data_IF_435869885277
#
_entry.id   IF_435869885277
#
_cell.length_a   1.000
_cell.length_b   1.000
_cell.length_c   1.000
_cell.angle_alpha   90.00
_cell.angle_beta   90.00
_cell.angle_gamma   90.00
#
_symmetry.space_group_name_H-M   'P 1'
#
loop_
_entity.id
_entity.type
_entity.pdbx_description
1 polymer ?
#
# COMPACT_ATOMS: atom_id res chain seq x y z
N UNK A 1 1.76 -4.15 -11.66
CA UNK A 1 1.60 -4.11 -12.79
C UNK A 1 2.57 -3.30 -13.51
N UNK A 2 3.54 -3.93 -14.22
CA UNK A 2 4.93 -3.25 -14.68
C UNK A 2 4.62 -2.35 -15.92
N UNK A 3 3.84 -2.22 -16.58
CA UNK A 3 3.54 -1.78 -17.98
C UNK A 3 3.74 -0.93 -17.99
N UNK A 4 4.09 0.49 -17.32
CA UNK A 4 4.21 1.74 -16.78
C UNK A 4 5.16 2.06 -15.90
N UNK A 5 6.07 2.87 -15.97
CA UNK A 5 6.86 3.23 -15.37
C UNK A 5 7.46 4.56 -15.58
N UNK A 6 7.17 5.41 -14.62
CA UNK A 6 7.60 7.13 -14.30
C UNK A 6 8.73 7.46 -13.29
N UNK A 7 9.46 7.99 -13.93
CA UNK A 7 10.16 8.48 -12.59
C UNK A 7 10.25 10.16 -13.37
N UNK A 8 9.86 10.48 -12.10
CA UNK A 8 9.88 12.09 -11.52
C UNK A 8 11.37 12.95 -11.22
N UNK A 9 11.90 13.74 -11.88
CA UNK A 9 13.10 14.17 -11.33
C UNK A 9 12.45 15.50 -11.00
N UNK A 10 12.98 16.66 -9.86
CA UNK A 10 12.97 17.90 -9.73
C UNK A 10 14.28 18.85 -10.76
N UNK A 11 13.95 20.15 -11.12
CA UNK A 11 14.43 20.78 -11.96
C UNK A 11 15.43 20.99 -10.80
N UNK A 12 15.00 21.23 -9.78
CA UNK A 12 16.14 22.27 -8.73
C UNK A 12 17.40 21.37 -8.57
N UNK A 13 16.98 20.48 -8.73
CA UNK A 13 18.16 19.27 -8.12
C UNK A 13 18.94 18.51 -9.78
N UNK A 14 18.40 18.65 -10.56
CA UNK A 14 19.07 18.23 -11.84
C UNK A 14 19.84 19.07 -12.41
N UNK A 15 19.97 20.63 -12.23
CA UNK A 15 20.66 21.86 -13.13
C UNK A 15 20.31 21.57 -14.44
N UNK A 16 21.52 22.26 -15.53
CA UNK A 16 21.31 22.21 -16.79
C UNK A 16 21.71 20.58 -17.78
N UNK A 17 22.09 19.94 -17.08
CA UNK A 17 22.54 18.59 -17.68
C UNK A 17 22.32 17.60 -16.53
N UNK A 18 21.32 16.24 -17.09
CA UNK A 18 20.87 15.30 -16.36
C UNK A 18 21.89 13.68 -16.99
N UNK A 19 22.20 13.25 -16.29
CA UNK A 19 22.73 11.57 -16.55
C UNK A 19 21.85 10.63 -16.28
N UNK A 20 20.90 9.77 -16.80
CA UNK A 20 20.32 9.05 -15.77
C UNK A 20 20.91 7.33 -16.62
N UNK A 21 21.14 6.78 -15.56
CA UNK A 21 21.24 5.34 -16.09
C UNK A 21 20.12 4.50 -15.67
N UNK A 22 19.44 4.00 -16.01
CA UNK A 22 18.36 3.01 -16.22
C UNK A 22 18.82 1.45 -16.34
N UNK A 23 18.72 0.99 -14.99
CA UNK A 23 18.68 -0.77 -15.02
C UNK A 23 17.09 -1.01 -15.66
N UNK A 24 16.96 -1.87 -16.25
CA UNK A 24 16.17 -2.07 -16.55
C UNK A 24 15.99 -4.27 -16.64
N UNK A 25 15.16 -4.29 -16.10
CA UNK A 25 14.96 -5.55 -14.96
C UNK A 25 13.28 -6.41 -16.05
N UNK A 26 13.39 -7.34 -16.73
CA UNK A 26 12.29 -7.85 -17.61
C UNK A 26 12.52 -9.49 -17.41
N UNK A 27 11.09 -9.89 -16.86
CA UNK A 27 11.43 -10.81 -17.17
C UNK A 27 10.67 -11.49 -15.44
N UNK A 28 9.48 -11.53 -14.75
CA UNK A 28 8.90 -12.09 -14.25
C UNK A 28 8.85 -13.56 -14.80
N UNK A 29 9.61 -14.83 -14.65
CA UNK A 29 9.25 -16.11 -15.00
C UNK A 29 8.40 -16.83 -14.41
N UNK A 30 6.97 -16.37 -14.36
CA UNK A 30 6.13 -16.43 -13.81
C UNK A 30 5.46 -17.71 -14.14
N UNK A 31 4.84 -18.64 -13.00
CA UNK A 31 4.49 -20.12 -13.44
C UNK A 31 3.79 -20.78 -14.54
N UNK A 32 3.57 -20.15 -15.64
CA UNK A 32 3.05 -20.10 -16.74
C UNK A 32 4.13 -21.18 -18.11
N UNK A 33 3.97 -21.97 -18.33
CA UNK A 33 4.49 -22.97 -19.93
C UNK A 33 5.48 -21.50 -20.22
N UNK A 34 6.78 -22.35 -20.69
CA UNK A 34 8.12 -21.26 -21.47
C UNK A 34 7.39 -21.17 -22.26
N UNK A 35 7.80 -19.29 -22.47
CA UNK A 35 7.49 -18.43 -23.72
C UNK A 35 8.68 -18.23 -24.41
N UNK A 36 9.50 -17.99 -25.58
CA UNK A 36 10.03 -17.05 -25.79
C UNK A 36 9.05 -15.49 -25.60
N UNK A 37 9.88 -15.10 -24.43
CA UNK A 37 9.33 -13.39 -24.28
C UNK A 37 10.16 -12.70 -24.98
N UNK A 38 10.09 -11.61 -26.31
CA UNK A 38 11.07 -10.30 -26.29
C UNK A 38 11.10 -9.67 -25.46
N UNK A 39 11.97 -9.25 -24.81
CA UNK A 39 11.80 -7.75 -24.04
C UNK A 39 12.24 -7.12 -24.86
N UNK A 40 11.32 -6.00 -25.05
CA UNK A 40 11.57 -4.62 -26.00
C UNK A 40 10.71 -3.32 -25.00
N UNK A 41 12.15 -2.46 -24.83
CA UNK A 41 11.56 -1.48 -24.81
C UNK A 41 10.33 -0.67 -25.97
N UNK A 42 9.50 -0.56 -25.30
CA UNK A 42 8.09 -0.19 -26.26
C UNK A 42 8.15 1.71 -26.46
N UNK A 43 8.82 1.99 -25.72
CA UNK A 43 8.65 3.66 -25.54
C UNK A 43 9.33 4.07 -24.31
N UNK A 44 9.94 5.41 -24.54
CA UNK A 44 10.79 6.16 -23.52
C UNK A 44 10.03 7.94 -23.97
N UNK A 45 9.48 8.39 -23.27
CA UNK A 45 9.35 9.67 -23.28
C UNK A 45 9.88 10.18 -21.93
N UNK A 46 10.31 11.35 -22.85
CA UNK A 46 10.64 12.53 -21.51
C UNK A 46 9.13 14.06 -21.63
N UNK A 47 9.10 14.13 -20.27
CA UNK A 47 8.06 15.54 -20.58
C UNK A 47 7.82 16.32 -19.21
N UNK A 48 7.35 17.38 -19.20
CA UNK A 48 6.36 17.92 -17.96
C UNK A 48 5.48 17.84 -17.31
N UNK A 49 5.36 17.49 -16.40
CA UNK A 49 4.21 17.48 -15.44
C UNK A 49 3.30 18.82 -14.96
N UNK A 50 2.42 18.91 -15.78
CA UNK A 50 1.33 19.91 -15.20
C UNK A 50 0.78 19.99 -14.18
N UNK A 51 1.34 20.35 -12.76
CA UNK A 51 0.84 19.52 -11.99
C UNK A 51 -0.30 19.86 -11.32
N UNK A 52 -1.09 21.62 -12.13
CA UNK A 52 -2.53 21.57 -11.59
C UNK A 52 -3.16 20.89 -12.66
N UNK A 53 -3.20 20.34 -13.54
CA UNK A 53 -3.89 19.06 -14.82
C UNK A 53 -3.93 17.74 -13.71
N UNK A 54 -2.77 17.46 -13.47
CA UNK A 54 -2.93 16.62 -12.53
C UNK A 54 -3.41 16.15 -11.40
N UNK A 55 -3.53 17.38 -10.46
CA UNK A 55 -4.50 17.68 -9.12
C UNK A 55 -5.68 17.55 -9.69
N UNK A 56 -5.91 18.70 -10.70
CA UNK A 56 -7.28 18.77 -11.02
C UNK A 56 -8.16 17.31 -11.39
N UNK A 57 -7.26 16.35 -12.18
CA UNK A 57 -7.87 15.37 -12.50
C UNK A 57 -8.12 14.23 -11.70
N UNK A 58 -6.89 13.87 -10.53
CA UNK A 58 -7.15 13.10 -9.23
C UNK A 58 -8.34 13.48 -8.55
N UNK A 59 -8.24 14.87 -8.56
CA UNK A 59 -9.71 15.41 -7.74
C UNK A 59 -10.66 15.25 -8.34
N UNK A 60 -10.70 15.47 -9.37
CA UNK A 60 -12.38 15.82 -10.04
C UNK A 60 -12.54 13.91 -10.09
N UNK A 61 -11.41 12.63 -10.73
CA UNK A 61 -12.24 11.62 -10.22
C UNK A 61 -12.67 10.92 -8.91
N UNK A 62 -12.01 11.90 -7.94
CA UNK A 62 -12.29 11.16 -6.65
C UNK A 62 -13.52 11.93 -6.39
N UNK A 63 -14.08 13.18 -6.71
CA UNK A 63 -15.32 13.75 -6.66
C UNK A 63 -16.51 13.03 -7.44
N UNK A 64 -16.14 12.40 -8.60
CA UNK A 64 -16.88 12.09 -9.60
C UNK A 64 -17.08 10.33 -8.56
N UNK A 65 -16.15 9.65 -8.20
CA UNK A 65 -16.45 8.49 -7.80
C UNK A 65 -17.23 8.53 -6.29
N UNK A 66 -16.64 9.60 -5.67
CA UNK A 66 -17.72 9.60 -4.66
C UNK A 66 -19.34 10.26 -5.29
N UNK A 67 -19.24 10.75 -5.67
CA UNK A 67 -20.96 10.97 -6.60
C UNK A 67 -21.94 9.61 -6.68
N UNK A 68 -20.75 8.19 -7.39
CA UNK A 68 -21.32 7.19 -7.68
C UNK A 68 -21.55 6.47 -6.50
N UNK A 69 -21.22 6.60 -5.22
CA UNK A 69 -21.40 5.89 -4.19
C UNK A 69 -22.56 6.28 -3.67
N UNK A 70 -22.77 7.89 -3.72
CA UNK A 70 -23.96 8.47 -3.08
C UNK A 70 -25.29 8.01 -3.86
N UNK A 71 -26.70 7.95 -2.78
CA UNK A 71 -27.51 7.91 -3.33
C UNK A 71 -27.71 8.83 -3.89
N UNK A 72 -28.71 8.74 -4.90
CA UNK A 72 -29.65 10.10 -6.07
C UNK A 72 -30.29 11.18 -5.12
N UNK A 73 -30.72 10.67 -4.31
CA UNK A 73 -31.78 11.74 -3.13
C UNK A 73 -31.20 12.07 -2.58
N UNK A 74 -28.91 12.10 -2.37
CA UNK A 74 -28.45 12.66 -1.71
C UNK A 74 -28.37 14.13 -2.00
N UNK A 75 -28.22 15.04 -0.94
CA UNK A 75 -27.47 16.34 -1.46
C UNK A 75 -26.49 16.65 -1.91
N UNK A 76 -25.52 16.24 -0.73
CA UNK A 76 -24.26 15.75 -1.08
C UNK A 76 -23.35 15.17 -2.55
N UNK A 77 -24.66 14.57 -3.55
CA UNK A 77 -24.26 14.05 -4.25
C UNK A 77 -24.77 15.31 -5.21
N UNK A 78 -25.54 15.83 -5.37
CA UNK A 78 -26.05 16.89 -6.07
C UNK A 78 -25.03 18.47 -6.11
N UNK A 79 -25.02 18.39 -4.72
CA UNK A 79 -23.58 19.32 -4.56
C UNK A 79 -22.16 19.32 -4.89
N UNK A 80 -21.77 18.23 -4.88
CA UNK A 80 -20.94 17.67 -5.48
C UNK A 80 -20.49 17.43 -6.84
N UNK A 81 -21.93 17.03 -7.84
CA UNK A 81 -21.95 17.01 -9.09
C UNK A 81 -22.26 18.47 -9.67
N UNK A 82 -22.60 19.64 -9.38
CA UNK A 82 -22.70 21.08 -9.69
C UNK A 82 -21.45 21.28 -9.35
N UNK A 83 -20.53 21.33 -8.74
CA UNK A 83 -18.94 21.33 -8.36
C UNK A 83 -18.50 21.02 -9.08
N UNK A 84 -18.28 19.94 -9.62
CA UNK A 84 -17.56 19.34 -10.92
C UNK A 84 -18.05 20.18 -11.77
N UNK A 85 -19.01 19.81 -12.68
CA UNK A 85 -19.96 20.69 -13.97
C UNK A 85 -19.16 22.39 -13.51
N UNK A 86 -19.51 22.97 -12.87
CA UNK A 86 -18.83 24.33 -12.73
C UNK A 86 -17.14 24.52 -13.15
N UNK A 87 -16.47 23.56 -12.30
CA UNK A 87 -15.07 23.05 -12.47
C UNK A 87 -14.84 23.37 -13.90
N UNK A 88 -15.37 21.67 -14.58
CA UNK A 88 -15.08 21.72 -15.79
C UNK A 88 -15.61 22.70 -16.87
N UNK A 89 -16.47 23.37 -16.89
CA UNK A 89 -17.00 24.52 -17.91
C UNK A 89 -16.13 25.70 -17.64
N UNK A 90 -14.90 25.62 -16.39
CA UNK A 90 -14.00 26.52 -17.08
C UNK A 90 -12.58 26.37 -17.77
N UNK A 91 -12.43 25.20 -18.47
CA UNK A 91 -11.70 24.84 -18.91
C UNK A 91 -11.94 25.14 -20.66
N UNK A 92 -10.71 25.84 -21.08
CA UNK A 92 -11.04 26.14 -22.59
C UNK A 92 -10.40 24.88 -23.16
N UNK A 93 -11.71 24.08 -23.81
CA UNK A 93 -10.35 22.68 -24.63
C UNK A 93 -10.69 23.21 -26.15
N UNK A 94 -10.54 24.36 -26.16
CA UNK A 94 -10.59 25.12 -27.60
C UNK A 94 -9.07 24.51 -28.96
N UNK A 95 -8.13 24.84 -27.46
CA UNK A 95 -6.61 23.88 -28.03
C UNK A 95 -5.87 23.29 -27.07
N UNK A 96 -6.38 22.14 -26.44
CA UNK A 96 -5.56 21.53 -25.65
C UNK A 96 -4.05 21.62 -25.58
N UNK A 97 -3.82 21.83 -24.43
CA UNK A 97 -1.76 21.99 -24.45
C UNK A 97 -1.64 23.42 -24.41
N UNK A 98 -2.21 24.35 -25.06
CA UNK A 98 -1.92 26.48 -25.01
C UNK A 98 -1.62 26.29 -23.54
N UNK A 99 -1.33 27.69 -23.67
CA UNK A 99 -1.11 28.27 -22.22
C UNK A 99 -2.57 28.84 -21.85
N UNK A 100 -3.15 28.87 -22.38
CA UNK A 100 -4.92 29.09 -22.37
C UNK A 100 -5.36 27.88 -21.42
N UNK A 101 -5.43 26.98 -22.67
CA UNK A 101 -5.66 25.62 -22.20
C UNK A 101 -4.97 25.61 -20.53
N UNK A 102 -4.31 25.62 -20.24
CA UNK A 102 -3.46 25.47 -18.86
C UNK A 102 -3.78 26.64 -17.75
N UNK A 103 -3.96 27.92 -18.31
CA UNK A 103 -4.87 29.11 -17.40
C UNK A 103 -5.88 28.54 -16.94
N UNK A 104 -6.63 27.87 -17.98
CA UNK A 104 -8.10 27.56 -17.37
C UNK A 104 -8.16 26.13 -16.78
N UNK A 105 -6.79 25.69 -16.74
CA UNK A 105 -7.45 24.60 -15.82
C UNK A 105 -6.83 24.74 -14.27
N UNK A 106 -6.18 25.88 -14.26
CA UNK A 106 -5.75 25.99 -13.17
C UNK A 106 -7.18 26.72 -12.41
N UNK A 107 -7.89 27.77 -13.38
CA UNK A 107 -8.89 28.08 -12.42
C UNK A 107 -9.76 27.00 -12.54
N UNK A 108 -10.00 26.00 -12.89
CA UNK A 108 -10.95 24.92 -12.50
C UNK A 108 -10.40 24.19 -11.41
N UNK A 109 -9.21 24.19 -11.08
CA UNK A 109 -8.15 23.18 -10.13
C UNK A 109 -9.01 24.20 -8.99
N UNK A 110 -8.42 25.67 -8.66
CA UNK A 110 -8.96 26.52 -7.36
C UNK A 110 -10.39 26.52 -7.75
N UNK A 111 -11.38 26.58 -8.68
CA UNK A 111 -12.75 26.24 -8.32
C UNK A 111 -13.60 25.19 -7.60
N UNK A 112 -12.83 24.03 -8.16
CA UNK A 112 -13.25 22.61 -7.49
C UNK A 112 -12.72 22.63 -6.06
N UNK A 113 -11.53 23.11 -5.77
CA UNK A 113 -11.01 22.93 -4.43
C UNK A 113 -11.76 23.73 -3.08
N UNK A 114 -12.21 25.31 -3.71
CA UNK A 114 -12.85 25.95 -3.16
C UNK A 114 -14.22 25.90 -2.80
N UNK A 115 -14.92 25.23 -3.72
CA UNK A 115 -16.46 24.61 -3.82
C UNK A 115 -16.36 23.10 -2.50
N UNK A 116 -15.30 22.35 -2.66
CA UNK A 116 -15.54 20.86 -1.72
C UNK A 116 -14.76 21.67 -0.33
N UNK A 117 -14.33 22.97 -0.21
CA UNK A 117 -13.38 23.17 0.66
C UNK A 117 -15.12 24.05 1.82
N UNK A 118 -15.82 25.10 1.08
CA UNK A 118 -17.45 25.38 1.20
C UNK A 118 -18.72 24.53 1.81
N UNK A 119 -18.21 22.75 1.49
CA UNK A 119 -19.16 22.00 1.98
C UNK A 119 -18.92 21.61 3.37
N UNK A 120 -20.01 21.20 4.02
CA UNK A 120 -19.98 20.59 5.41
C UNK A 120 -19.45 19.31 5.59
N UNK A 121 -18.49 19.33 5.73
CA UNK A 121 -17.18 18.10 6.21
C UNK A 121 -17.51 17.23 7.43
N UNK A 122 -18.64 17.21 8.19
CA UNK A 122 -19.35 16.20 8.87
C UNK A 122 -19.47 14.96 8.87
N UNK A 123 -18.41 13.82 9.79
CA UNK A 123 -18.42 12.59 9.63
C UNK A 123 -18.04 12.08 10.97
N UNK A 124 -18.76 11.68 11.53
CA UNK A 124 -18.66 10.80 13.12
C UNK A 124 -17.60 9.51 12.70
N UNK A 125 -17.42 9.38 11.55
CA UNK A 125 -16.63 8.20 11.06
C UNK A 125 -14.90 8.66 10.73
N UNK A 126 -14.04 7.53 11.50
CA UNK A 126 -12.44 8.24 11.30
C UNK A 126 -11.57 7.26 10.36
N UNK A 127 -11.56 7.17 9.62
CA UNK A 127 -10.88 6.26 8.90
C UNK A 127 -9.20 6.53 8.71
N UNK A 128 -8.69 5.53 9.88
CA UNK A 128 -7.12 5.35 9.87
C UNK A 128 -6.31 4.59 8.75
N UNK A 129 -6.02 5.40 7.76
CA UNK A 129 -4.92 4.13 6.78
C UNK A 129 -3.74 4.42 6.57
N UNK A 130 -2.90 3.32 6.27
CA UNK A 130 -1.57 3.16 6.45
C UNK A 130 -1.10 2.28 5.60
N UNK A 131 -0.17 2.69 4.56
CA UNK A 131 0.68 2.21 3.92
C UNK A 131 1.54 0.92 3.95
N UNK A 132 0.93 -0.03 3.09
CA UNK A 132 1.57 -1.59 3.40
C UNK A 132 2.25 -2.16 1.63
N UNK A 133 3.47 -2.92 1.78
CA UNK A 133 3.48 -3.51 0.48
C UNK A 133 3.84 -5.22 1.09
N UNK A 134 2.89 -6.36 0.79
CA UNK A 134 2.98 -7.34 0.93
C UNK A 134 3.57 -7.81 -0.70
N UNK A 135 5.10 -8.56 0.10
CA UNK A 135 6.17 -8.57 -0.82
C UNK A 135 6.40 -10.36 -0.86
N UNK A 136 5.90 -11.28 -1.47
CA UNK A 136 6.73 -12.37 -1.01
C UNK A 136 8.20 -12.87 -0.99
N UNK A 137 8.47 -13.58 -0.11
CA UNK A 137 10.23 -14.15 -0.22
C UNK A 137 10.52 -14.18 -1.31
N UNK A 138 9.66 -15.31 -1.80
CA UNK A 138 9.80 -16.11 -3.20
C UNK A 138 8.29 -16.67 -3.44
N UNK A 139 7.85 -16.47 -4.70
CA UNK A 139 6.37 -16.95 -5.22
C UNK A 139 6.71 -17.76 -6.42
N UNK A 140 5.95 -17.54 -7.21
CA UNK A 140 6.27 -17.59 -8.75
C UNK A 140 7.68 -17.14 -9.62
N UNK A 141 8.29 -16.72 -8.67
CA UNK A 141 9.59 -16.24 -8.62
C UNK A 141 10.78 -16.42 -7.93
N UNK A 142 12.04 -16.18 -8.04
CA UNK A 142 13.10 -16.14 -7.33
C UNK A 142 13.35 -15.47 -6.21
N UNK A 143 14.07 -15.85 -5.21
CA UNK A 143 14.71 -14.53 -4.37
C UNK A 143 15.07 -13.45 -4.91
N UNK A 144 16.31 -13.69 -5.72
CA UNK A 144 17.09 -12.94 -6.66
C UNK A 144 16.01 -11.64 -7.07
N UNK A 145 14.60 -11.90 -7.14
CA UNK A 145 13.39 -10.95 -7.84
C UNK A 145 12.56 -10.40 -6.86
N UNK A 146 12.88 -10.84 -5.57
CA UNK A 146 12.22 -10.13 -4.12
C UNK A 146 13.25 -9.17 -4.17
N UNK A 147 14.37 -9.47 -4.09
CA UNK A 147 15.65 -8.56 -3.55
C UNK A 147 15.51 -7.19 -4.38
N UNK A 148 15.18 -6.93 -5.87
CA UNK A 148 15.03 -6.21 -6.60
C UNK A 148 13.58 -5.93 -6.43
N UNK A 149 12.56 -6.40 -5.87
CA UNK A 149 11.49 -5.80 -6.10
C UNK A 149 11.00 -5.10 -4.47
N UNK A 150 11.96 -5.29 -3.35
CA UNK A 150 12.24 -4.29 -2.51
C UNK A 150 13.32 -3.18 -2.55
N UNK A 151 14.12 -3.06 -3.46
CA UNK A 151 14.54 -1.83 -3.34
C UNK A 151 13.44 -1.27 -4.33
N UNK A 152 12.80 -1.49 -5.52
CA UNK A 152 11.98 -0.86 -6.26
C UNK A 152 11.19 -0.25 -5.11
N UNK A 153 10.32 -1.02 -4.73
CA UNK A 153 8.87 -0.68 -3.53
C UNK A 153 9.38 0.22 -2.80
N UNK A 154 10.09 0.12 -2.22
CA UNK A 154 10.59 1.09 -1.04
C UNK A 154 11.18 2.08 -1.33
N UNK A 155 11.96 2.59 -2.52
CA UNK A 155 11.99 3.33 -3.09
C UNK A 155 10.80 3.95 -3.52
N UNK A 156 9.80 3.61 -4.12
CA UNK A 156 8.23 4.04 -4.30
C UNK A 156 7.46 4.47 -2.98
N UNK A 157 8.28 4.13 -1.86
CA UNK A 157 7.33 4.48 -0.27
C UNK A 157 8.40 5.81 -0.11
N UNK A 158 9.72 5.89 -0.47
CA UNK A 158 10.36 7.03 0.08
C UNK A 158 9.93 8.41 -0.66
N UNK A 159 9.49 7.74 -2.30
CA UNK A 159 9.25 8.88 -2.85
C UNK A 159 7.36 9.64 -2.55
N UNK A 160 6.73 8.99 -1.87
CA UNK A 160 5.69 8.89 -1.69
C UNK A 160 5.30 9.93 -0.51
N UNK A 161 6.47 9.38 0.42
CA UNK A 161 6.80 10.21 2.19
C UNK A 161 7.26 11.73 1.31
N UNK A 162 8.13 11.68 0.62
CA UNK A 162 8.51 12.73 -0.01
C UNK A 162 7.44 14.07 -0.37
N UNK A 163 6.30 13.48 -1.23
CA UNK A 163 5.15 13.49 -1.80
C UNK A 163 4.11 14.15 -0.52
N UNK A 164 4.04 13.23 0.13
CA UNK A 164 3.04 13.17 1.11
C UNK A 164 3.07 13.40 2.44
N UNK A 165 3.55 14.22 2.87
CA UNK A 165 3.87 14.21 4.68
C UNK A 165 3.12 13.45 5.61
N UNK A 166 2.19 13.57 5.14
CA UNK A 166 0.94 12.80 6.01
C UNK A 166 1.16 11.61 5.67
N UNK A 167 1.66 11.00 4.70
CA UNK A 167 2.41 9.68 4.39
C UNK A 167 2.68 8.04 5.44
N UNK A 168 2.22 7.53 5.99
CA UNK A 168 2.51 6.57 7.00
C UNK A 168 2.72 5.32 6.53
N UNK A 169 3.43 4.49 6.41
CA UNK A 169 3.77 3.30 5.82
C UNK A 169 4.17 1.99 6.84
N UNK A 170 3.60 0.80 7.07
CA UNK A 170 4.16 -0.54 7.36
C UNK A 170 4.81 -1.32 6.84
N UNK A 171 6.13 -1.66 7.27
CA UNK A 171 6.37 -2.74 6.56
C UNK A 171 7.32 -3.67 7.49
N UNK A 172 6.52 -4.93 7.25
CA UNK A 172 7.06 -6.45 7.95
C UNK A 172 8.35 -7.34 7.27
N UNK A 173 8.53 -8.21 7.58
CA UNK A 173 9.63 -9.54 7.22
C UNK A 173 11.31 -8.82 7.03
N UNK A 174 11.73 -9.22 8.11
CA UNK A 174 12.97 -8.19 8.63
C UNK A 174 13.97 -8.94 7.23
N UNK A 175 13.80 -10.10 7.03
CA UNK A 175 14.70 -10.62 5.36
C UNK A 175 14.56 -9.68 4.76
N UNK A 176 14.03 -8.90 4.06
CA UNK A 176 13.33 -7.99 3.16
C UNK A 176 14.28 -6.39 3.78
N UNK A 177 14.86 -6.58 5.15
CA UNK A 177 15.14 -5.28 5.08
C UNK A 177 17.02 -5.35 5.10
N UNK A 178 17.22 -7.30 5.48
CA UNK A 178 18.48 -7.57 5.69
C UNK A 178 19.10 -7.37 4.00
N UNK A 179 18.35 -7.67 3.22
CA UNK A 179 18.33 -7.34 1.48
C UNK A 179 18.62 -6.21 1.21
N UNK A 180 17.54 -5.52 1.57
CA UNK A 180 18.09 -3.79 1.40
C UNK A 180 18.96 -3.64 1.95
N UNK A 181 19.48 -3.62 3.47
CA UNK A 181 20.64 -3.28 3.85
C UNK A 181 22.06 -3.73 3.30
N UNK A 182 21.79 -4.99 2.29
CA UNK A 182 22.91 -5.31 1.51
C UNK A 182 23.04 -4.76 0.06
N UNK A 183 21.99 -5.04 -0.65
CA UNK A 183 21.85 -4.44 -2.10
C UNK A 183 22.08 -2.92 -2.05
N UNK A 184 21.50 -2.03 -1.25
CA UNK A 184 20.95 -0.65 -1.39
C UNK A 184 21.02 -0.06 -0.26
N UNK A 185 22.25 0.00 0.59
CA UNK A 185 22.88 0.76 1.95
C UNK A 185 21.96 1.98 2.17
N UNK A 186 22.30 2.86 1.06
CA UNK A 186 21.59 4.17 1.29
C UNK A 186 20.40 4.73 1.07
N UNK A 187 19.53 3.78 0.29
CA UNK A 187 18.03 3.64 0.77
C UNK A 187 17.67 2.98 2.25
N UNK A 188 18.34 1.79 2.81
CA UNK A 188 17.74 1.24 4.06
C UNK A 188 18.48 2.53 5.10
N UNK A 189 19.66 3.62 4.88
CA UNK A 189 19.68 4.59 5.83
C UNK A 189 18.60 5.27 6.05
N UNK A 190 18.21 5.78 4.74
CA UNK A 190 16.55 6.33 4.66
C UNK A 190 15.66 6.15 5.32
N UNK A 191 15.52 4.50 5.42
CA UNK A 191 14.29 3.90 5.97
C UNK A 191 14.68 4.16 7.61
N UNK A 192 15.84 4.13 7.93
CA UNK A 192 16.39 3.98 9.14
C UNK A 192 15.99 5.38 9.78
N UNK A 193 15.90 6.72 8.91
CA UNK A 193 15.62 8.18 9.22
C UNK A 193 14.37 8.19 9.23
N UNK A 194 13.18 7.34 8.62
CA UNK A 194 11.75 7.77 8.06
C UNK A 194 11.09 6.42 9.60
N UNK A 195 12.13 5.48 9.83
CA UNK A 195 11.46 4.52 11.23
C UNK A 195 11.70 5.64 12.59
N UNK A 196 12.66 6.42 12.11
CA UNK A 196 13.24 7.47 13.63
C UNK A 196 12.33 8.61 14.08
N UNK A 197 11.90 8.92 12.79
CA UNK A 197 10.87 9.72 12.37
C UNK A 197 9.13 9.64 12.85
N UNK A 198 9.33 8.40 13.05
CA UNK A 198 7.72 7.41 13.06
C UNK A 198 7.13 7.57 12.26
N UNK A 199 7.18 7.61 10.59
CA UNK A 199 6.57 7.41 9.39
C UNK A 199 6.69 6.28 9.36
N UNK A 200 7.78 5.83 9.24
CA UNK A 200 7.82 4.57 8.93
C UNK A 200 8.07 3.18 9.90
N UNK A 201 7.04 2.59 10.35
CA UNK A 201 6.89 1.17 11.10
C UNK A 201 7.63 -0.09 10.73
N UNK A 202 8.40 -0.49 11.07
CA UNK A 202 8.62 -1.91 11.39
C UNK A 202 8.31 -2.52 12.18
N UNK A 203 7.78 -3.54 11.93
CA UNK A 203 6.97 -4.47 12.94
C UNK A 203 6.59 -5.82 11.77
N UNK A 204 6.09 -6.46 12.74
CA UNK A 204 5.23 -7.89 11.99
C UNK A 204 5.88 -8.87 12.99
N UNK A 205 6.52 -8.90 13.72
CA UNK A 205 7.20 -9.91 14.29
C UNK A 205 7.94 -10.85 13.74
N UNK A 206 7.66 -11.65 12.71
CA UNK A 206 7.70 -12.73 12.38
C UNK A 206 9.18 -12.39 11.37
N UNK A 207 10.10 -13.46 11.07
CA UNK A 207 11.64 -12.77 10.07
C UNK A 207 10.88 -12.80 8.69
N UNK A 208 9.98 -14.02 8.48
CA UNK A 208 9.54 -14.05 6.61
C UNK A 208 7.89 -14.25 7.58
N UNK A 209 6.97 -13.65 6.28
CA UNK A 209 5.28 -14.12 6.86
C UNK A 209 5.38 -15.41 6.42
N UNK A 210 5.54 -16.51 7.65
CA UNK A 210 5.89 -17.60 7.23
C UNK A 210 3.98 -18.42 7.50
N UNK A 211 4.57 -19.48 6.75
CA UNK A 211 3.31 -20.29 6.56
C UNK A 211 2.95 -20.95 7.92
N UNK A 212 1.44 -21.41 8.32
CA UNK A 212 1.06 -21.18 9.79
C UNK A 212 0.80 -22.68 10.03
N UNK A 213 0.51 -23.06 8.94
CA UNK A 213 -0.01 -25.03 9.02
C UNK A 213 0.82 -25.61 9.45
N UNK A 214 1.86 -25.74 7.87
CA UNK A 214 2.61 -26.68 7.69
C UNK A 214 4.18 -26.93 8.10
N UNK A 215 4.29 -25.86 8.99
CA UNK A 215 5.35 -25.35 10.20
C UNK A 215 5.63 -25.74 10.99
N UNK A 216 6.65 -26.28 11.99
CA UNK A 216 6.71 -26.58 13.48
C UNK A 216 6.53 -25.30 14.53
N UNK A 217 5.87 -25.58 15.53
CA UNK A 217 5.89 -24.78 16.38
C UNK A 217 7.80 -23.99 17.20
N UNK A 218 8.19 -24.89 16.87
CA UNK A 218 9.81 -24.73 16.85
C UNK A 218 10.17 -23.71 15.85
N UNK A 219 9.90 -23.91 14.44
CA UNK A 219 10.31 -22.61 13.61
C UNK A 219 9.11 -21.50 13.59
N UNK A 220 8.16 -21.92 14.38
CA UNK A 220 7.52 -20.24 14.44
C UNK A 220 8.04 -19.55 15.57
N UNK A 221 8.54 -19.93 16.47
CA UNK A 221 8.93 -19.59 17.75
C UNK A 221 10.27 -18.85 16.97
N UNK A 222 11.33 -19.94 16.42
CA UNK A 222 12.39 -18.97 15.75
C UNK A 222 11.75 -17.98 14.77
N UNK A 223 10.91 -17.36 14.31
CA UNK A 223 10.16 -16.78 13.85
C UNK A 223 10.43 -15.74 14.10
N UNK A 224 9.49 -15.55 15.21
CA UNK A 224 9.32 -14.21 16.06
C UNK A 224 10.28 -13.78 16.61
N UNK A 225 10.92 -14.99 17.27
CA UNK A 225 12.61 -14.55 18.12
C UNK A 225 13.54 -13.81 17.62
N UNK A 226 14.16 -14.11 16.23
CA UNK A 226 14.71 -13.76 15.25
C UNK A 226 14.25 -12.41 14.78
N UNK A 227 12.77 -12.28 13.99
CA UNK A 227 12.76 -11.58 13.45
C UNK A 227 12.02 -10.30 14.28
N UNK A 228 11.98 -10.30 15.61
CA UNK A 228 11.91 -8.93 16.79
C UNK A 228 13.45 -8.62 17.55
N UNK A 229 13.94 -9.52 17.27
CA UNK A 229 15.68 -9.54 17.68
C UNK A 229 16.48 -8.03 16.63
N UNK A 230 15.74 -8.61 15.24
CA UNK A 230 16.52 -7.59 14.23
C UNK A 230 15.64 -6.27 14.00
N UNK A 231 14.16 -6.27 14.67
CA UNK A 231 13.57 -5.13 14.97
C UNK A 231 14.57 -4.52 15.89
N UNK A 232 14.44 -4.64 17.10
CA UNK A 232 15.07 -4.14 18.08
C UNK A 232 16.47 -3.54 17.96
N UNK A 233 17.08 -4.77 16.99
CA UNK A 233 18.80 -4.46 16.75
C UNK A 233 18.97 -3.41 16.01
N UNK A 234 18.54 -3.51 14.81
CA UNK A 234 18.43 -2.44 13.80
C UNK A 234 17.71 -1.11 13.85
N UNK A 235 16.58 -1.58 14.87
CA UNK A 235 15.75 0.44 15.03
C UNK A 235 15.39 0.50 16.26
N UNK A 236 15.46 -0.01 17.18
CA UNK A 236 15.45 -0.08 18.58
C UNK A 236 14.21 -0.05 18.96
N UNK A 237 13.27 -0.79 18.27
CA UNK A 237 11.93 -0.92 18.32
C UNK A 237 11.55 -2.28 19.02
N UNK A 238 10.32 -2.50 19.80
CA UNK A 238 9.81 -3.42 20.49
C UNK A 238 8.92 -4.19 19.48
N UNK A 239 8.64 -5.12 19.12
CA UNK A 239 7.43 -5.56 17.88
C UNK A 239 6.25 -5.82 19.38
N UNK A 240 5.34 -5.27 18.73
CA UNK A 240 3.72 -5.05 19.30
C UNK A 240 2.62 -6.13 18.43
N UNK A 241 3.09 -6.69 17.21
CA UNK A 241 1.72 -7.41 16.31
C UNK A 241 2.44 -8.29 15.62
N UNK A 242 1.31 -9.64 15.18
CA UNK A 242 1.99 -10.47 14.49
C UNK A 242 0.88 -9.80 13.04
N UNK A 243 1.87 -9.81 11.50
CA UNK A 243 0.64 -9.41 10.78
C UNK A 243 1.02 -10.51 9.62
N UNK A 244 0.52 -10.69 9.32
CA UNK A 244 0.32 -12.05 8.49
C UNK A 244 -0.76 -11.74 7.11
N UNK A 245 -0.43 -10.77 6.02
CA UNK A 245 -2.09 -10.37 5.48
C UNK A 245 -2.44 -11.65 4.22
N UNK A 246 -0.91 -12.51 4.21
CA UNK A 246 -1.46 -12.94 2.62
C UNK A 246 -0.81 -14.79 3.22
N UNK A 247 -0.74 -15.42 4.44
CA UNK A 247 -1.02 -17.02 5.04
C UNK A 247 -2.62 -17.31 4.90
N UNK A 248 -2.64 -18.70 4.53
CA UNK A 248 -3.78 -19.56 4.57
C UNK A 248 -4.43 -19.99 5.28
N UNK A 249 -4.20 -19.79 6.53
CA UNK A 249 -4.81 -20.37 7.59
C UNK A 249 -3.00 -20.49 9.27
N UNK A 250 -3.94 -20.61 10.18
CA UNK A 250 -3.69 -20.49 11.02
C UNK A 250 -3.60 -21.85 12.28
N UNK A 251 -1.97 -22.05 12.61
CA UNK A 251 -2.28 -23.08 14.11
C UNK A 251 -3.09 -22.54 15.07
N UNK A 252 -3.57 -23.50 15.29
CA UNK A 252 -4.51 -23.30 17.40
C UNK A 252 -3.27 -22.75 18.19
N UNK A 253 -2.18 -22.89 18.46
CA UNK A 253 -1.22 -23.24 19.22
C UNK A 253 -0.90 -21.54 18.47
N UNK A 254 -0.55 -20.73 17.92
CA UNK A 254 -0.24 -19.67 17.36
C UNK A 254 -0.43 -18.53 18.47
N UNK A 255 -1.72 -18.53 18.83
CA UNK A 255 -1.72 -17.17 20.33
C UNK A 255 -1.22 -17.71 21.61
N UNK A 256 -0.62 -19.22 21.93
CA UNK A 256 0.10 -19.50 22.98
C UNK A 256 1.57 -18.80 22.48
N UNK A 257 2.13 -18.90 21.31
CA UNK A 257 3.55 -18.62 21.20
C UNK A 257 3.55 -16.99 20.88
N UNK A 258 2.62 -16.33 20.44
CA UNK A 258 2.71 -15.07 20.88
C UNK A 258 2.77 -14.34 22.13
N UNK A 259 2.00 -15.12 23.04
CA UNK A 259 1.69 -14.45 24.38
C UNK A 259 2.73 -14.76 24.87
N UNK A 260 3.50 -16.02 25.10
CA UNK A 260 5.13 -15.91 25.07
C UNK A 260 6.14 -15.03 24.42
N UNK A 261 5.93 -14.78 23.33
CA UNK A 261 6.91 -13.15 22.94
C UNK A 261 6.29 -12.24 23.16
N UNK A 262 5.24 -11.63 24.07
CA UNK A 262 5.03 -10.69 24.67
C UNK A 262 4.32 -9.86 23.80
N UNK A 263 3.82 -10.67 22.38
CA UNK A 263 2.92 -10.56 21.28
C UNK A 263 1.37 -10.44 21.54
N UNK A 264 0.74 -9.44 21.58
CA UNK A 264 -1.01 -9.43 22.61
C UNK A 264 -1.88 -9.37 21.30
N UNK A 265 -1.45 -8.76 19.63
CA UNK A 265 -2.36 -8.46 18.55
C UNK A 265 -1.48 -9.46 17.40
N UNK A 266 -2.75 -9.65 16.79
CA UNK A 266 -2.74 -10.41 15.33
C UNK A 266 -3.38 -9.87 14.24
N UNK A 267 -3.04 -9.76 12.91
CA UNK A 267 -3.71 -9.21 11.90
C UNK A 267 -3.63 -10.03 10.37
N UNK A 268 -4.66 -10.50 10.08
CA UNK A 268 -5.09 -10.62 8.88
C UNK A 268 -5.79 -10.21 7.52
N UNK A 269 -5.55 -11.08 6.56
CA UNK A 269 -6.91 -10.57 5.61
C UNK A 269 -7.24 -12.04 4.84
N UNK A 270 -6.33 -12.78 4.73
CA UNK A 270 -6.77 -14.40 3.89
C UNK A 270 -7.34 -15.33 4.55
N UNK A 271 -8.20 -15.38 5.06
CA UNK A 271 -8.50 -16.47 5.64
C UNK A 271 -10.41 -16.02 5.74
N UNK A 272 -10.89 -15.36 4.98
CA UNK A 272 -11.61 -14.99 4.04
C UNK A 272 -12.66 -15.77 3.18
N UNK A 273 -11.32 -16.62 2.22
CA UNK A 273 -11.35 -17.82 1.63
C UNK A 273 -12.55 -18.90 2.21
N UNK A 274 -13.17 -18.48 3.10
CA UNK A 274 -13.99 -19.80 3.57
C UNK A 274 -15.55 -19.63 2.44
N UNK A 275 -15.67 -20.87 2.20
CA UNK A 275 -17.04 -21.18 1.33
C UNK A 275 -18.20 -21.29 1.90
N UNK A 276 -18.36 -21.73 2.93
CA UNK A 276 -19.50 -21.77 3.57
C UNK A 276 -19.63 -20.93 4.57
N UNK A 277 -18.80 -20.88 5.80
CA UNK A 277 -19.23 -20.00 7.21
C UNK A 277 -17.88 -18.74 6.77
N UNK A 278 -18.57 -17.40 7.66
CA UNK A 278 -18.09 -16.40 7.63
C UNK A 278 -17.76 -15.95 9.58
N UNK A 279 -16.95 -15.85 9.85
CA UNK A 279 -17.16 -14.79 10.74
C UNK A 279 -17.93 -13.90 11.19
N UNK A 280 -18.33 -13.83 12.38
CA UNK A 280 -19.43 -12.97 12.35
C UNK A 280 -18.70 -11.92 13.15
N UNK A 281 -17.41 -11.66 13.44
CA UNK A 281 -16.78 -10.46 13.69
C UNK A 281 -15.13 -10.55 13.02
N UNK A 282 -15.31 -8.95 12.60
CA UNK A 282 -13.87 -8.94 12.07
C UNK A 282 -12.81 -8.75 12.93
N UNK A 283 -13.15 -7.97 13.97
CA UNK A 283 -11.99 -7.97 15.62
C UNK A 283 -12.68 -8.72 16.63
N UNK A 284 -12.05 -9.64 17.18
CA UNK A 284 -12.01 -10.74 18.20
C UNK A 284 -10.87 -10.94 19.04
N UNK A 285 -11.30 -11.81 20.46
CA UNK A 285 -10.05 -12.46 21.00
C UNK A 285 -9.94 -13.94 20.67
N UNK A 286 -9.17 -13.63 20.15
CA UNK A 286 -8.66 -15.34 19.62
C UNK A 286 -8.12 -16.21 20.46
N UNK A 287 -9.36 -17.05 21.23
CA UNK A 287 -8.35 -18.20 22.33
C UNK A 287 -7.87 -19.63 21.70
N UNK A 288 -6.16 -19.62 21.90
CA UNK A 288 -5.06 -20.63 21.74
C UNK A 288 -5.52 -21.85 22.22
N UNK A 289 -5.11 -22.89 22.16
CA UNK A 289 -5.27 -24.62 22.59
C UNK A 289 -4.86 -24.79 23.86
N UNK A 290 -4.16 -23.77 24.80
CA UNK A 290 -4.00 -23.23 26.29
C UNK A 290 -4.38 -22.59 27.01
N UNK A 291 -5.27 -21.75 26.22
CA UNK A 291 -6.00 -20.58 26.93
C UNK A 291 -5.81 -19.18 26.56
N UNK A 292 -4.78 -19.29 25.91
CA UNK A 292 -3.95 -17.85 25.83
C UNK A 292 -4.98 -17.12 25.34
N UNK A 293 -4.93 -15.85 25.38
CA UNK A 293 -5.80 -14.69 24.17
C UNK A 293 -4.93 -13.52 23.36
N UNK A 294 -5.25 -14.16 22.59
CA UNK A 294 -4.36 -12.06 21.73
C UNK A 294 -5.70 -11.64 20.89
N UNK A 295 -5.70 -10.22 20.55
CA UNK A 295 -6.85 -9.50 20.38
C UNK A 295 -6.18 -9.75 18.69
N UNK A 296 -7.44 -9.80 17.82
CA UNK A 296 -7.19 -10.40 16.19
C UNK A 296 -8.31 -9.54 15.50
N UNK A 297 -7.61 -8.56 14.40
CA UNK A 297 -8.28 -8.22 13.60
C UNK A 297 -8.42 -8.76 12.01
N UNK A 298 -9.36 -8.84 11.64
CA UNK A 298 -9.50 -9.23 9.79
C UNK A 298 -9.90 -7.76 9.56
N UNK A 299 -8.68 -7.59 8.71
CA UNK A 299 -8.54 -6.29 7.47
C UNK A 299 -9.77 -6.33 6.69
N UNK A 300 -10.58 -5.49 7.09
CA UNK A 300 -12.33 -5.35 6.04
C UNK A 300 -11.98 -4.66 4.91
N UNK A 301 -11.99 -4.92 3.87
CA UNK A 301 -12.21 -4.21 2.93
C UNK A 301 -13.16 -4.13 2.25
N UNK A 302 -14.13 -2.95 1.97
CA UNK A 302 -15.60 -2.97 1.49
C UNK A 302 -15.84 -2.54 -0.53
N UNK A 303 -15.73 -3.58 -0.96
CA UNK A 303 -15.48 -3.20 -2.92
C UNK A 303 -17.05 -3.18 -2.61
N UNK A 304 -17.85 -2.12 -2.88
CA UNK A 304 -19.41 -2.44 -3.49
C UNK A 304 -19.31 -2.47 -4.63
N UNK A 305 -20.40 -3.78 -4.58
CA UNK A 305 -20.71 -4.02 -6.25
C UNK A 305 -19.82 -5.07 -6.51
N UNK A 306 -18.49 -5.79 -5.89
CA UNK A 306 -17.92 -6.58 -6.51
C UNK A 306 -17.14 -7.91 -5.19
N UNK A 307 -18.32 -7.89 -4.46
CA UNK A 307 -17.86 -8.52 -3.56
C UNK A 307 -18.15 -10.33 -3.62
N UNK A 308 -17.96 -10.98 -4.78
CA UNK A 308 -17.98 -12.34 -4.95
C UNK A 308 -16.42 -12.11 -6.00
N UNK A 309 -15.70 -11.29 -6.20
CA UNK A 309 -15.10 -11.26 -7.18
C UNK A 309 -13.28 -10.95 -6.90
N UNK A 310 -13.41 -10.33 -6.08
CA UNK A 310 -11.90 -9.57 -5.36
C UNK A 310 -11.02 -9.98 -4.83
N UNK A 311 -9.85 -10.22 -5.73
CA UNK A 311 -8.72 -11.05 -4.86
C UNK A 311 -8.03 -10.86 -3.33
N UNK A 312 -8.63 -9.59 -2.97
CA UNK A 312 -8.03 -9.11 -1.67
C UNK A 312 -9.41 -9.05 -0.62
N UNK A 313 -10.22 -10.38 -0.37
CA UNK A 313 -11.22 -9.87 -0.17
C UNK A 313 -10.71 -9.98 1.33
N UNK A 314 -10.67 -8.93 1.98
CA UNK A 314 -11.73 -8.46 2.89
C UNK A 314 -12.73 -9.71 3.14
N UNK A 315 -13.04 -9.94 4.88
CA UNK A 315 -14.34 -10.18 5.32
C UNK A 315 -15.37 -9.36 4.99
N UNK A 316 -15.22 -9.12 4.04
CA UNK A 316 -16.53 -8.65 3.46
C UNK A 316 -17.48 -7.64 4.38
N UNK A 317 -17.70 -6.61 3.71
CA UNK A 317 -18.60 -5.92 3.74
C UNK A 317 -19.68 -5.66 4.50
N UNK A 318 -19.33 -5.88 6.03
CA UNK A 318 -20.09 -5.44 7.04
C UNK A 318 -19.83 -4.33 7.51
N UNK A 319 -19.84 -3.56 7.01
CA UNK A 319 -20.15 -1.96 7.67
C UNK A 319 -21.54 -1.50 7.13
#
# INVERSE_FOLDING_TARGET
>A
DANHKEVFFRPEICGNEVSLTFRLWSGLEGGGLPREVEHRLKSAFLGYLDEKTDDLYYLGLMVWKTIEELSENDPVRHNLQAALDRAFLKIDWSYPGSDDFYASVAEADDCLNAAIDAMDKHSDIHVYTVGHTHIDTAWLWRLKNTREKCGRSFTTVMRLMEMFPEYDFLQTQPQLYEWVKEDYPELYSQIRDRVAEGRWEADGAMWVEADCNLTSGESLTRQILIGSKFIKDEFGKEVEFLWLPDVFGYSWALPQILKKAGIDMFMTTKISWNQYNRMPHDTFYWKGIDGSKVLTHFITTPEPGRERDSWFYTYNGLI
#
